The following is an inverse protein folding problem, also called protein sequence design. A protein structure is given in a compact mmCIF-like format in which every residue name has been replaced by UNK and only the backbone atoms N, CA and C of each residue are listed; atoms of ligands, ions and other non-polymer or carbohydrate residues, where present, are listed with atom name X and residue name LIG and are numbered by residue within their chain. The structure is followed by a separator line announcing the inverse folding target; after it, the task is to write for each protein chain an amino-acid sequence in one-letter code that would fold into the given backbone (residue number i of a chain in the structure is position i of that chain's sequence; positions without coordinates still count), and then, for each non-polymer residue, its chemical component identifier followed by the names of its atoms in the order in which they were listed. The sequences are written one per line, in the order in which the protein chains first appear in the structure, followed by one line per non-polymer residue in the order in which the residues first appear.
data_IF_830137029306
#
_entry.id   IF_830137029306
#
_cell.length_a   1.000
_cell.length_b   1.000
_cell.length_c   1.000
_cell.angle_alpha   90.00
_cell.angle_beta   90.00
_cell.angle_gamma   90.00
#
_symmetry.space_group_name_H-M   'P 1'
#
loop_
_entity.id
_entity.type
_entity.pdbx_description
1 polymer ?
#
# COMPACT_ATOMS: atom_id res chain seq x y z
N UNK A 1 5.18 -13.88 12.60
CA UNK A 1 4.60 -12.49 11.91
C UNK A 1 5.20 -12.23 10.48
N UNK A 2 4.59 -12.65 9.40
CA UNK A 2 5.37 -11.86 8.70
C UNK A 2 5.08 -10.27 8.77
N UNK A 3 6.04 -9.86 8.79
CA UNK A 3 6.19 -8.38 8.24
C UNK A 3 5.75 -7.91 7.08
N UNK A 4 5.34 -7.07 6.87
CA UNK A 4 4.68 -6.12 5.53
C UNK A 4 5.99 -5.87 5.01
N UNK A 5 6.92 -6.07 4.99
CA UNK A 5 8.28 -5.58 4.28
C UNK A 5 8.60 -6.58 3.53
N UNK A 6 8.20 -8.24 4.10
CA UNK A 6 8.80 -9.18 3.78
C UNK A 6 7.87 -9.80 2.20
N UNK A 7 6.47 -8.37 2.13
CA UNK A 7 5.67 -9.01 1.02
C UNK A 7 6.12 -8.41 -0.34
N UNK A 8 6.67 -7.55 0.35
CA UNK A 8 7.33 -6.52 -1.12
C UNK A 8 8.77 -6.17 -1.44
N UNK A 9 9.39 -7.02 -0.65
CA UNK A 9 11.23 -7.09 -0.65
C UNK A 9 11.67 -7.94 -1.92
N UNK A 10 10.52 -8.48 -2.90
CA UNK A 10 11.23 -9.01 -4.02
C UNK A 10 10.70 -8.32 -5.07
N UNK A 11 11.95 -8.24 -5.91
CA UNK A 11 11.46 -7.45 -7.46
C UNK A 11 9.92 -8.08 -8.31
N UNK A 12 10.01 -9.43 -8.06
CA UNK A 12 9.14 -9.96 -8.89
C UNK A 12 7.53 -9.74 -7.90
N UNK A 13 7.28 -9.68 -7.06
CA UNK A 13 6.50 -8.81 -6.00
C UNK A 13 5.68 -8.20 -6.13
N UNK A 14 7.01 -6.58 -6.30
CA UNK A 14 6.58 -5.18 -7.30
C UNK A 14 6.07 -5.37 -8.43
N UNK A 15 6.63 -6.20 -9.48
CA UNK A 15 5.99 -6.24 -10.57
C UNK A 15 4.95 -6.68 -10.70
N UNK A 16 4.68 -7.84 -10.20
CA UNK A 16 2.98 -8.38 -9.59
C UNK A 16 1.95 -7.10 -8.95
N UNK A 17 2.61 -6.80 -8.56
CA UNK A 17 1.67 -5.81 -7.84
C UNK A 17 1.45 -4.40 -8.78
N UNK A 18 2.67 -3.96 -9.43
CA UNK A 18 2.51 -2.90 -10.75
C UNK A 18 1.32 -3.58 -11.37
N UNK A 19 1.27 -4.82 -12.18
CA UNK A 19 0.39 -5.19 -12.31
C UNK A 19 -0.75 -5.23 -12.54
N UNK A 20 -1.47 -5.41 -11.37
CA UNK A 20 -2.44 -5.74 -10.42
C UNK A 20 -3.08 -4.06 -10.57
N UNK A 21 -1.98 -3.09 -10.24
CA UNK A 21 -2.62 -1.88 -10.03
C UNK A 21 -2.76 -1.33 -11.42
N UNK A 22 -2.22 -1.55 -12.68
CA UNK A 22 -2.68 -1.22 -13.92
C UNK A 22 -3.81 -1.56 -14.32
N UNK A 23 -3.67 -3.00 -14.18
CA UNK A 23 -5.34 -3.65 -14.61
C UNK A 23 -5.78 -4.60 -13.76
N UNK A 24 -7.00 -4.52 -12.65
CA UNK A 24 -7.39 -5.53 -11.83
C UNK A 24 -8.05 -6.34 -12.23
N UNK A 25 -8.15 -7.41 -11.70
CA UNK A 25 -9.05 -8.53 -12.23
C UNK A 25 -8.32 -9.58 -12.83
N UNK A 26 -6.79 -10.04 -12.98
CA UNK A 26 -6.11 -10.63 -13.95
C UNK A 26 -6.23 -12.03 -13.11
N UNK A 27 -6.19 -13.22 -13.75
CA UNK A 27 -5.82 -14.44 -14.07
C UNK A 27 -4.34 -14.87 -13.50
N UNK A 28 -4.04 -15.83 -13.08
CA UNK A 28 -2.58 -16.10 -12.79
C UNK A 28 -1.75 -16.49 -14.03
N UNK A 29 -2.61 -17.38 -15.30
CA UNK A 29 -2.06 -17.24 -16.17
C UNK A 29 -1.16 -16.06 -16.90
N UNK A 30 -2.51 -14.93 -16.97
CA UNK A 30 -1.77 -13.24 -17.58
C UNK A 30 -0.70 -13.03 -16.81
N UNK A 31 -0.24 -13.30 -15.22
CA UNK A 31 0.38 -12.75 -14.51
C UNK A 31 1.87 -13.58 -15.31
N UNK A 32 1.58 -15.05 -15.25
CA UNK A 32 2.97 -15.80 -15.74
C UNK A 32 3.23 -14.89 -17.11
N UNK A 33 2.29 -14.97 -18.05
CA UNK A 33 2.84 -14.73 -19.41
C UNK A 33 3.47 -13.59 -19.31
N UNK A 34 3.22 -12.24 -17.82
CA UNK A 34 3.35 -10.50 -18.55
C UNK A 34 5.16 -10.71 -17.48
N UNK A 35 5.20 -11.79 -16.71
CA UNK A 35 6.55 -11.36 -15.57
C UNK A 35 7.21 -12.86 -16.49
N UNK A 36 6.61 -13.84 -17.11
CA UNK A 36 7.96 -15.24 -17.34
C UNK A 36 7.97 -16.33 -16.42
N UNK A 37 7.60 -15.88 -14.96
CA UNK A 37 7.83 -16.66 -13.88
C UNK A 37 6.58 -17.80 -14.20
N UNK A 38 7.52 -19.33 -13.33
CA UNK A 38 7.16 -20.50 -13.35
C UNK A 38 5.35 -20.18 -12.30
N UNK A 39 4.68 -20.71 -13.30
CA UNK A 39 3.09 -20.41 -12.52
C UNK A 39 3.40 -21.04 -10.92
N UNK A 40 4.00 -21.98 -10.45
CA UNK A 40 4.04 -22.29 -9.13
C UNK A 40 4.69 -21.03 -8.02
N UNK A 41 5.71 -20.05 -8.85
CA UNK A 41 6.48 -18.76 -8.11
C UNK A 41 5.09 -17.86 -7.96
N UNK A 42 4.67 -17.93 -9.31
CA UNK A 42 3.61 -16.47 -8.80
C UNK A 42 2.26 -16.87 -8.32
N UNK A 43 2.09 -18.21 -8.01
CA UNK A 43 0.69 -18.42 -6.86
C UNK A 43 1.34 -18.23 -5.75
N UNK A 44 3.06 -18.38 -5.17
CA UNK A 44 3.29 -18.03 -4.10
C UNK A 44 3.21 -16.90 -3.58
N UNK A 45 4.14 -15.82 -4.87
CA UNK A 45 3.57 -14.10 -5.01
C UNK A 45 2.58 -13.82 -4.30
N UNK A 46 1.39 -14.05 -5.53
CA UNK A 46 0.36 -13.42 -5.13
C UNK A 46 -0.33 -14.31 -3.75
N UNK A 47 -0.22 -15.53 -3.22
CA UNK A 47 -0.37 -15.81 -2.09
C UNK A 47 0.19 -14.88 -0.97
N UNK A 48 1.73 -14.96 -0.86
CA UNK A 48 2.03 -13.96 0.00
C UNK A 48 1.46 -12.22 0.10
N UNK A 49 0.94 -11.85 -1.18
CA UNK A 49 0.24 -10.80 -1.41
C UNK A 49 -0.79 -10.59 -0.55
N UNK A 50 -1.45 -11.47 -0.94
CA UNK A 50 -3.01 -11.84 0.04
C UNK A 50 -2.97 -11.67 1.17
N UNK A 51 -2.16 -12.52 2.06
CA UNK A 51 -1.47 -12.75 3.29
C UNK A 51 -1.56 -11.39 3.86
N UNK A 52 -0.39 -10.53 3.16
CA UNK A 52 -0.15 -9.11 3.70
C UNK A 52 -1.46 -8.12 3.59
N UNK A 53 -2.57 -8.74 2.78
CA UNK A 53 -3.75 -7.49 2.60
C UNK A 53 -3.61 -6.51 1.13
N UNK A 54 -2.63 -6.80 0.17
CA UNK A 54 -2.21 -6.00 -0.45
C UNK A 54 -2.65 -6.78 -1.71
N UNK A 55 -3.54 -7.60 -2.12
CA UNK A 55 -3.95 -8.48 -3.12
C UNK A 55 -5.54 -9.07 -2.73
N UNK A 56 -6.57 -8.87 -2.82
CA UNK A 56 -8.06 -9.50 -3.20
C UNK A 56 -7.87 -10.92 -4.38
N UNK A 57 -8.29 -11.88 -3.58
CA UNK A 57 -8.99 -12.54 -4.68
C UNK A 57 -10.72 -13.30 -5.20
N UNK A 58 -10.60 -12.84 -6.41
CA UNK A 58 -12.47 -13.16 -6.20
C UNK A 58 -12.42 -14.40 -7.49
N UNK A 59 -13.65 -15.05 -7.55
CA UNK A 59 -14.01 -16.16 -7.91
C UNK A 59 -15.36 -15.40 -9.36
N UNK A 60 -14.27 -15.53 -10.91
CA UNK A 60 -14.75 -14.97 -11.95
C UNK A 60 -16.44 -15.67 -11.73
N UNK A 61 -17.38 -14.83 -12.11
CA UNK A 61 -18.91 -15.03 -12.17
C UNK A 61 -19.45 -15.29 -13.50
N UNK A 62 -19.00 -16.87 -14.28
CA UNK A 62 -19.76 -17.34 -15.34
C UNK A 62 -21.38 -17.86 -15.14
N UNK A 63 -21.76 -17.14 -16.51
CA UNK A 63 -22.99 -17.88 -16.92
C UNK A 63 -22.77 -19.07 -18.05
N UNK A 64 -21.02 -19.12 -18.16
CA UNK A 64 -21.14 -20.35 -19.18
C UNK A 64 -20.27 -21.78 -18.28
N UNK A 65 -20.73 -22.40 -18.92
CA UNK A 65 -20.16 -23.96 -18.35
C UNK A 65 -18.26 -24.18 -18.75
N UNK A 66 -18.36 -24.62 -17.81
CA UNK A 66 -16.47 -24.42 -17.64
C UNK A 66 -16.14 -24.09 -15.61
N UNK A 67 -14.68 -24.45 -14.96
CA UNK A 67 -14.28 -24.22 -14.10
C UNK A 67 -14.23 -22.55 -13.38
N UNK A 68 -14.73 -22.10 -12.97
CA UNK A 68 -14.96 -20.46 -12.18
C UNK A 68 -13.09 -20.46 -12.09
N UNK A 69 -12.76 -19.13 -13.11
CA UNK A 69 -11.35 -18.64 -12.68
C UNK A 69 -11.32 -17.91 -11.48
N UNK A 70 -10.26 -17.92 -10.97
CA UNK A 70 -10.08 -16.92 -9.67
C UNK A 70 -9.19 -15.71 -10.28
N UNK A 71 -9.61 -14.20 -10.30
CA UNK A 71 -9.14 -13.36 -10.30
C UNK A 71 -8.26 -12.70 -9.20
N UNK A 72 -7.57 -11.63 -9.87
CA UNK A 72 -6.72 -11.17 -8.81
C UNK A 72 -6.46 -9.79 -8.85
N UNK A 73 -6.66 -8.88 -8.40
CA UNK A 73 -6.50 -7.24 -8.10
C UNK A 73 -6.06 -7.03 -6.61
N UNK A 74 -5.28 -5.60 -7.26
CA UNK A 74 -4.88 -4.86 -5.87
C UNK A 74 -5.92 -4.39 -4.95
N UNK A 75 -5.67 -4.52 -3.83
CA UNK A 75 -6.47 -3.53 -2.64
C UNK A 75 -6.23 -2.33 -2.52
N UNK A 76 -7.47 -1.57 -3.29
CA UNK A 76 -7.53 -0.10 -3.42
C UNK A 76 -8.32 0.11 -2.18
N UNK A 77 -8.88 -0.28 -1.22
CA UNK A 77 -9.74 0.43 0.19
C UNK A 77 -11.03 1.01 -0.87
N UNK A 78 -11.25 0.72 -1.65
CA UNK A 78 -12.90 0.84 -2.72
C UNK A 78 -13.62 -0.27 -2.01
N UNK A 79 -14.94 -0.23 -1.94
CA UNK A 79 -15.94 -0.78 -1.22
C UNK A 79 -15.56 -2.29 -2.44
N UNK A 80 -15.45 -2.43 -3.38
CA UNK A 80 -15.55 -3.43 -4.42
C UNK A 80 -14.05 -3.84 -3.84
N UNK A 81 -12.88 -3.49 -3.82
CA UNK A 81 -11.61 -4.30 -3.30
C UNK A 81 -10.94 -3.66 -2.05
N UNK A 82 -11.70 -3.87 -1.10
CA UNK A 82 -10.59 -3.99 -0.21
C UNK A 82 -10.63 -5.17 0.73
N UNK A 83 -9.69 -5.23 1.41
CA UNK A 83 -9.24 -6.09 1.91
C UNK A 83 -8.75 -6.21 3.35
N UNK A 84 -9.97 -7.29 4.22
CA UNK A 84 -10.43 -7.19 5.68
C UNK A 84 -8.93 -8.06 6.32
N UNK A 85 -8.04 -7.75 6.31
CA UNK A 85 -6.39 -8.03 6.60
C UNK A 85 -6.23 -6.63 6.63
N UNK A 86 -6.33 -5.69 5.90
CA UNK A 86 -5.39 -4.65 5.52
C UNK A 86 -6.52 -3.55 6.34
N UNK A 87 -7.92 -3.75 6.46
CA UNK A 87 -8.68 -2.72 7.13
C UNK A 87 -8.39 -2.95 8.92
N UNK A 88 -8.31 -4.67 9.21
CA UNK A 88 -8.12 -4.69 10.57
C UNK A 88 -6.47 -4.19 10.73
N UNK A 89 -5.90 -4.19 10.29
CA UNK A 89 -4.57 -3.70 10.93
C UNK A 89 -4.46 -2.12 10.67
N UNK A 90 -5.09 -1.13 9.71
CA UNK A 90 -5.31 0.44 9.63
C UNK A 90 -6.32 0.48 11.42
N UNK A 91 -7.27 -0.45 11.35
CA UNK A 91 -7.99 -0.33 12.49
C UNK A 91 -7.14 -0.46 13.91
N UNK A 92 -6.25 -1.46 14.13
CA UNK A 92 -5.28 -1.63 15.02
C UNK A 92 -3.83 -0.50 15.04
N UNK A 93 -3.74 0.13 13.94
CA UNK A 93 -2.82 1.02 13.62
C UNK A 93 -3.16 2.21 14.70
N UNK A 94 -4.51 2.36 14.46
CA UNK A 94 -5.14 3.45 14.64
C UNK A 94 -5.27 3.98 16.44
N UNK A 95 -5.96 2.15 16.42
CA UNK A 95 -5.65 2.00 18.52
C UNK A 95 -4.28 2.60 19.04
N UNK A 96 -3.35 2.00 17.96
CA UNK A 96 -2.08 2.32 18.82
C UNK A 96 -1.90 3.82 18.57
N UNK A 97 -2.16 4.43 18.08
CA UNK A 97 -2.10 5.70 17.84
C UNK A 97 -2.29 7.01 18.56
N UNK A 98 -3.94 5.97 19.09
CA UNK A 98 -4.84 6.65 20.46
C UNK A 98 -4.22 6.45 21.02
N UNK A 99 -3.82 5.68 21.41
CA UNK A 99 -2.69 5.15 22.86
C UNK A 99 -1.57 6.22 22.97
N UNK A 100 -0.70 6.26 22.04
CA UNK A 100 0.39 6.91 22.00
C UNK A 100 0.24 8.62 22.16
N UNK A 101 -0.72 8.90 21.55
CA UNK A 101 -1.00 10.29 21.74
C UNK A 101 -1.82 10.71 23.54
N UNK A 102 -2.75 9.57 23.47
CA UNK A 102 -2.88 9.92 25.30
C UNK A 102 -1.86 9.41 26.11
N UNK A 103 -0.56 9.03 25.80
CA UNK A 103 0.47 8.90 27.00
C UNK A 103 1.42 9.80 27.03
N UNK A 104 1.73 10.18 25.79
CA UNK A 104 2.79 11.32 25.23
C UNK A 104 2.71 12.52 25.39
N UNK A 105 1.29 13.06 25.19
CA UNK A 105 0.89 14.28 24.50
C UNK A 105 0.85 14.52 23.58
N UNK A 106 0.02 14.87 22.61
CA UNK A 106 0.08 15.55 21.29
C UNK A 106 0.54 16.60 21.09
N UNK A 107 1.56 16.66 20.47
CA UNK A 107 2.74 18.13 20.61
C UNK A 107 1.97 18.69 19.46
N UNK A 108 1.06 18.55 18.43
CA UNK A 108 0.73 18.98 17.29
C UNK A 108 -0.41 20.43 17.48
N UNK A 109 0.18 21.12 16.55
CA UNK A 109 -0.85 22.44 16.50
C UNK A 109 -1.48 22.16 15.47
N UNK A 110 -1.22 21.58 14.56
CA UNK A 110 -2.26 20.92 13.43
C UNK A 110 -3.46 20.43 13.98
N UNK A 111 -4.49 20.75 13.51
CA UNK A 111 -6.30 20.55 14.12
C UNK A 111 -6.34 19.57 12.70
N UNK A 112 -5.61 18.34 12.79
CA UNK A 112 -6.31 17.15 12.04
C UNK A 112 -7.38 16.56 12.60
N UNK A 113 -8.66 16.22 11.73
CA UNK A 113 -9.17 15.11 12.48
C UNK A 113 -9.23 14.43 12.64
N UNK A 114 -10.09 13.39 13.47
CA UNK A 114 -9.76 11.87 14.07
C UNK A 114 -9.35 11.32 12.86
N UNK A 115 -9.92 11.24 11.79
CA UNK A 115 -9.79 10.11 10.27
C UNK A 115 -8.80 10.77 10.12
N UNK A 116 -8.52 11.92 9.66
CA UNK A 116 -7.67 11.90 9.20
C UNK A 116 -6.35 11.38 9.99
N UNK A 117 -6.10 11.34 11.36
CA UNK A 117 -5.09 11.23 12.22
C UNK A 117 -4.60 9.34 12.29
N UNK A 118 -6.24 9.11 12.28
CA UNK A 118 -6.14 7.15 12.05
C UNK A 118 -5.75 6.84 10.90
N UNK A 119 -5.62 7.97 9.62
CA UNK A 119 -4.84 7.09 7.84
C UNK A 119 -3.13 7.37 8.93
N UNK A 120 -3.06 8.67 9.20
CA UNK A 120 -1.54 8.72 9.13
C UNK A 120 -1.14 8.01 10.19
N UNK A 121 -2.47 7.29 10.98
CA UNK A 121 -1.09 6.23 12.39
C UNK A 121 -1.15 4.93 11.27
N UNK A 122 -1.86 4.73 10.42
CA UNK A 122 -1.91 3.29 9.44
C UNK A 122 -0.85 3.50 8.48
N UNK A 123 -1.12 4.69 7.95
CA UNK A 123 0.23 4.90 7.23
C UNK A 123 1.57 4.53 7.79
N UNK A 124 1.69 5.43 8.80
CA UNK A 124 3.49 5.14 9.45
C UNK A 124 3.53 4.10 9.88
N UNK A 125 2.51 3.17 10.28
CA UNK A 125 3.01 2.09 10.95
C UNK A 125 3.32 0.72 9.96
N UNK A 126 2.08 1.38 8.35
CA UNK A 126 2.72 0.55 7.21
C UNK A 126 4.00 0.36 7.07
N UNK A 127 4.32 1.67 6.88
CA UNK A 127 6.15 2.24 6.25
C UNK A 127 6.64 1.86 7.04
N UNK A 128 6.54 1.88 8.73
CA UNK A 128 7.33 0.88 9.29
C UNK A 128 7.53 -0.06 8.98
N UNK A 129 6.68 -0.91 9.34
CA UNK A 129 6.85 -2.52 9.00
C UNK A 129 7.23 -2.91 7.25
N UNK A 130 7.54 -1.89 6.59
CA UNK A 130 8.28 -2.15 5.18
C UNK A 130 9.17 -1.52 5.57
N UNK A 131 9.89 -0.90 6.84
CA UNK A 131 11.21 -0.88 6.78
C UNK A 131 11.94 0.84 6.41
N UNK A 132 10.73 1.35 6.60
CA UNK A 132 11.43 2.80 6.38
C UNK A 132 10.88 3.73 7.76
N UNK A 133 11.56 4.70 7.79
CA UNK A 133 11.16 5.82 9.02
C UNK A 133 10.45 7.07 8.76
N UNK A 134 9.19 6.54 8.29
CA UNK A 134 8.66 7.94 8.28
C UNK A 134 8.57 9.21 9.04
N UNK A 135 8.71 10.30 8.78
CA UNK A 135 8.91 11.42 8.94
C UNK A 135 7.56 12.20 8.76
N UNK A 136 6.66 12.40 9.74
CA UNK A 136 4.98 13.30 8.93
C UNK A 136 5.05 14.62 9.44
N UNK A 137 4.70 15.55 8.44
CA UNK A 137 4.27 16.89 8.99
C UNK A 137 2.93 16.98 8.24
N UNK A 138 2.32 17.10 9.82
CA UNK A 138 0.78 17.63 9.61
C UNK A 138 0.20 18.95 9.57
N UNK A 139 1.08 20.12 9.11
CA UNK A 139 0.61 21.14 8.74
C UNK A 139 1.25 21.08 7.30
N UNK A 140 2.14 20.47 6.61
CA UNK A 140 2.24 20.56 5.46
C UNK A 140 1.77 19.36 4.35
N UNK A 141 1.12 18.24 5.59
CA UNK A 141 0.55 17.00 4.67
C UNK A 141 1.83 16.45 4.10
N UNK A 142 2.68 16.34 4.45
CA UNK A 142 4.15 15.63 3.66
C UNK A 142 4.72 14.31 4.70
N UNK A 143 5.45 12.96 3.79
CA UNK A 143 5.43 11.96 4.95
C UNK A 143 6.79 12.07 3.56
N UNK A 144 8.45 12.40 4.69
CA UNK A 144 9.63 12.30 4.33
C UNK A 144 10.21 10.54 4.47
N UNK A 145 10.39 10.01 3.46
CA UNK A 145 10.69 8.66 3.36
C UNK A 145 12.44 8.47 3.40
N UNK A 146 13.14 9.88 3.33
CA UNK A 146 14.30 9.89 3.26
C UNK A 146 15.55 9.25 4.68
N UNK A 147 16.23 7.93 4.14
CA UNK A 147 16.66 8.07 2.79
C UNK A 147 16.20 6.43 2.23
N UNK A 148 15.93 6.90 0.84
CA UNK A 148 14.83 5.70 0.04
C UNK A 148 15.59 4.55 -0.06
N UNK A 149 15.44 3.43 0.94
CA UNK A 149 16.13 2.03 1.01
C UNK A 149 15.99 1.19 -0.06
N UNK A 150 15.03 1.75 -1.46
CA UNK A 150 15.41 1.22 -2.70
C UNK A 150 16.40 1.97 -3.76
N UNK A 151 17.20 2.94 -3.29
CA UNK A 151 18.10 3.85 -4.18
C UNK A 151 18.98 2.31 -5.23
N UNK A 152 19.53 1.33 -4.10
CA UNK A 152 20.21 0.60 -5.51
C UNK A 152 19.59 -0.15 -6.49
N UNK A 153 18.01 0.19 -6.64
CA UNK A 153 17.65 0.06 -7.81
C UNK A 153 17.22 0.31 -8.90
N UNK A 154 17.87 0.96 -9.23
CA UNK A 154 17.64 2.45 -10.13
C UNK A 154 17.06 2.46 -11.46
N UNK A 155 17.45 1.22 -11.65
CA UNK A 155 17.09 0.67 -13.15
C UNK A 155 15.13 0.44 -13.05
N UNK A 156 15.05 0.09 -12.22
CA UNK A 156 12.90 -0.36 -11.47
C UNK A 156 12.28 0.73 -10.62
N UNK A 157 13.41 2.00 -10.83
CA UNK A 157 12.60 3.08 -9.55
C UNK A 157 11.24 3.61 -9.69
N UNK A 158 10.49 4.15 -11.32
CA UNK A 158 9.51 3.93 -11.66
C UNK A 158 8.70 3.00 -11.29
N UNK A 159 8.58 1.96 -11.35
CA UNK A 159 8.13 1.15 -11.27
C UNK A 159 7.80 0.56 -9.66
N UNK A 160 9.01 0.91 -8.86
CA UNK A 160 8.86 1.10 -7.70
C UNK A 160 8.24 2.12 -6.64
N UNK A 161 8.44 3.12 -7.37
CA UNK A 161 8.15 4.35 -6.64
C UNK A 161 6.29 4.28 -7.30
N UNK A 162 5.82 3.93 -8.57
CA UNK A 162 4.51 3.89 -8.67
C UNK A 162 3.59 2.73 -7.91
N UNK A 163 4.16 1.92 -7.00
CA UNK A 163 3.37 0.62 -6.75
C UNK A 163 3.79 0.97 -4.95
N UNK A 164 4.31 1.68 -4.79
CA UNK A 164 4.47 2.37 -3.54
C UNK A 164 3.47 3.89 -2.78
N UNK A 165 3.19 4.53 -4.25
CA UNK A 165 2.13 5.39 -4.22
C UNK A 165 1.27 4.86 -3.88
N UNK A 166 0.89 3.76 -4.98
CA UNK A 166 -0.14 2.99 -4.92
C UNK A 166 -0.77 2.09 -3.62
N UNK A 167 0.51 1.94 -3.13
CA UNK A 167 0.19 1.21 -2.01
C UNK A 167 -0.07 2.07 -0.57
N UNK A 168 0.34 3.47 -0.06
CA UNK A 168 -0.09 3.95 0.38
C UNK A 168 -1.05 4.80 0.26
N UNK A 169 -1.88 5.11 -0.96
CA UNK A 169 -3.11 5.57 -1.13
C UNK A 169 -3.72 4.07 -0.66
N UNK A 170 -3.46 3.26 -0.80
CA UNK A 170 -4.72 2.06 -0.66
C UNK A 170 -4.38 1.90 1.32
N UNK A 171 -3.66 1.87 1.70
CA UNK A 171 -3.66 2.06 3.47
C UNK A 171 -4.56 3.39 3.64
N UNK A 172 -4.14 4.75 3.03
CA UNK A 172 -4.89 5.16 3.32
C UNK A 172 -7.01 5.05 3.33
N UNK A 173 -7.21 4.77 2.13
CA UNK A 173 -8.24 4.35 1.76
C UNK A 173 -8.93 3.44 2.74
N UNK A 174 -7.92 2.24 3.42
CA UNK A 174 -8.57 1.49 3.92
C UNK A 174 -8.80 1.78 5.41
N UNK A 175 -8.33 2.55 5.85
CA UNK A 175 -8.03 3.32 6.97
C UNK A 175 -9.56 4.17 7.13
N UNK A 176 -9.77 4.75 5.95
CA UNK A 176 -10.68 5.63 5.94
C UNK A 176 -10.96 6.74 6.53
N UNK A 177 -11.21 8.13 5.86
CA UNK A 177 -10.77 9.41 6.11
C UNK A 177 -10.34 10.20 4.86
N UNK A 178 -10.12 11.65 5.00
CA UNK A 178 -10.17 12.39 4.00
C UNK A 178 -8.63 12.18 2.96
N UNK A 179 -7.52 11.93 3.41
CA UNK A 179 -6.75 11.99 3.22
C UNK A 179 -6.53 10.76 2.18
N UNK A 180 -5.45 11.49 1.03
CA UNK A 180 -4.65 10.64 -0.29
C UNK A 180 -3.90 11.26 -0.76
N UNK A 181 -2.82 10.29 -1.45
CA UNK A 181 -1.70 10.46 -1.66
C UNK A 181 -1.69 11.51 -3.49
N UNK A 182 -1.04 12.71 -3.07
CA UNK A 182 -1.29 13.59 -4.05
C UNK A 182 -0.10 13.20 -5.30
N UNK A 183 1.28 12.89 -4.57
CA UNK A 183 2.22 12.09 -5.37
C UNK A 183 3.39 12.63 -4.54
N UNK A 184 4.17 12.02 -5.02
CA UNK A 184 5.84 12.31 -4.96
C UNK A 184 6.40 13.98 -5.00
N UNK A 185 6.84 14.56 -4.18
CA UNK A 185 7.61 15.84 -4.21
C UNK A 185 8.69 15.62 -5.39
N UNK A 186 8.91 16.44 -5.93
CA UNK A 186 9.99 16.42 -7.19
C UNK A 186 11.27 16.98 -6.28
N UNK A 187 12.43 16.23 -6.72
CA UNK A 187 13.73 16.19 -6.48
C UNK A 187 14.86 16.32 -6.93
N UNK A 188 15.76 16.94 -7.05
CA UNK A 188 17.02 16.06 -8.11
C UNK A 188 17.97 15.90 -7.26
N UNK A 189 17.54 15.15 -6.00
CA UNK A 189 18.44 14.11 -5.04
C UNK A 189 17.35 12.71 -5.28
N UNK A 190 18.19 11.73 -5.83
CA UNK A 190 17.68 10.18 -6.00
C UNK A 190 17.37 9.96 -4.67
N UNK A 191 17.84 10.04 -3.50
CA UNK A 191 17.61 9.59 -2.34
C UNK A 191 16.53 10.42 -1.62
N UNK A 192 16.34 11.56 -2.48
CA UNK A 192 15.08 11.87 -1.77
C UNK A 192 14.16 11.41 -2.02
N UNK A 193 12.58 11.39 -1.16
CA UNK A 193 11.73 10.83 -1.11
C UNK A 193 10.74 11.16 0.16
N UNK A 194 10.04 11.92 -0.63
CA UNK A 194 8.88 13.17 -0.30
C UNK A 194 7.72 13.08 -0.78
N UNK A 195 6.54 11.92 0.30
CA UNK A 195 5.26 12.09 -0.62
C UNK A 195 4.72 13.34 0.00
N UNK A 196 3.89 13.75 -0.68
CA UNK A 196 2.81 14.79 -0.65
C UNK A 196 1.25 14.31 -0.38
N UNK A 197 0.22 14.61 0.58
CA UNK A 197 -0.78 13.87 1.03
C UNK A 197 -1.58 15.31 0.36
N UNK A 198 -3.05 15.35 -0.20
CA UNK A 198 -4.20 15.85 0.01
C UNK A 198 -5.11 15.66 0.84
N UNK A 199 -5.55 16.55 1.44
CA UNK A 199 -6.99 16.33 2.09
C UNK A 199 -8.64 16.45 1.17
N UNK A 200 -9.16 15.53 0.73
CA UNK A 200 -10.34 15.87 0.19
C UNK A 200 -11.28 16.52 0.85
N UNK A 201 -11.66 17.73 0.30
CA UNK A 201 -12.93 18.65 0.95
C UNK A 201 -14.23 17.91 1.04
N UNK A 202 -15.05 17.03 2.06
CA UNK A 202 -15.70 16.62 2.27
C UNK A 202 -17.19 17.66 1.74
#
# INVERSE_FOLDING_TARGET
MTTGYSAISSYSRVEIMHLLQERPQRAISELVEATGLHANTVREHVQRLIDAGYVIAETEHRTTRGRPRVLYSAATGSDEASSPVAVRRAEEAARRGDLLRRVYGSDTDAELGADALHQLDALVEDLGDAGFDPLVDQRDLTVDLTPCPHVPAAEHRGVLCSVHIGLMDSVLAQAGGPLRVEGIAPSCDPTQCVVQLAASRG
#
